data_IF_274516293351
#
_entry.id   IF_274516293351
#
_cell.length_a   1.000
_cell.length_b   1.000
_cell.length_c   1.000
_cell.angle_alpha   90.00
_cell.angle_beta   90.00
_cell.angle_gamma   90.00
#
_symmetry.space_group_name_H-M   'P 1'
#
loop_
_entity.id
_entity.type
_entity.pdbx_description
1 polymer ?
#
# COMPACT_ATOMS: atom_id res chain seq x y z
N UNK A 1 -11.19 -20.52 8.14
CA UNK A 1 -10.59 -20.41 6.59
C UNK A 1 -10.57 -18.81 6.41
N UNK A 2 -9.38 -18.12 6.32
CA UNK A 2 -9.01 -17.37 5.40
C UNK A 2 -9.58 -16.96 3.97
N UNK A 3 -10.07 -16.60 3.26
CA UNK A 3 -10.63 -16.36 1.87
C UNK A 3 -9.62 -14.98 1.60
N UNK A 4 -8.53 -15.52 1.00
CA UNK A 4 -7.50 -14.39 0.25
C UNK A 4 -7.95 -13.83 -0.73
N UNK A 5 -8.97 -13.52 -1.79
CA UNK A 5 -9.22 -12.59 -2.65
C UNK A 5 -7.63 -12.42 -3.02
N UNK A 6 -7.05 -12.62 -4.20
CA UNK A 6 -6.32 -12.29 -5.00
C UNK A 6 -6.99 -11.84 -5.99
N UNK A 7 -6.49 -10.35 -6.27
CA UNK A 7 -6.96 -9.41 -7.33
C UNK A 7 -6.40 -10.26 -8.95
N UNK A 8 -6.85 -10.78 -10.20
CA UNK A 8 -6.97 -11.34 -11.40
C UNK A 8 -5.72 -10.21 -12.45
N UNK A 9 -5.67 -9.17 -11.72
CA UNK A 9 -5.76 -8.35 -12.64
C UNK A 9 -4.83 -7.06 -11.93
N UNK A 10 -4.04 -6.26 -11.88
CA UNK A 10 -2.86 -5.14 -11.69
C UNK A 10 -3.88 -3.79 -11.33
N UNK A 11 -4.98 -3.48 -12.75
CA UNK A 11 -5.06 -2.29 -12.41
C UNK A 11 -6.99 -2.73 -12.48
N UNK A 12 -7.90 -1.73 -11.46
CA UNK A 12 -9.15 -1.96 -11.77
C UNK A 12 -9.67 -0.87 -12.06
N UNK A 13 -10.75 -0.85 -13.06
CA UNK A 13 -11.28 0.32 -13.72
C UNK A 13 -12.83 0.56 -12.42
N UNK A 14 -12.84 1.71 -12.47
CA UNK A 14 -14.28 1.92 -12.26
C UNK A 14 -15.28 2.13 -13.05
N UNK A 15 -16.33 1.51 -14.03
CA UNK A 15 -17.37 1.98 -14.22
C UNK A 15 -18.56 2.57 -13.95
N UNK A 16 -18.30 3.88 -14.17
CA UNK A 16 -19.73 4.68 -13.83
C UNK A 16 -20.28 5.26 -15.12
N UNK A 17 -21.47 5.02 -14.79
CA UNK A 17 -22.35 5.65 -15.95
C UNK A 17 -23.97 6.93 -15.41
N UNK A 18 -23.35 7.99 -15.88
CA UNK A 18 -24.32 9.01 -15.70
C UNK A 18 -25.43 9.15 -16.68
N UNK A 19 -26.26 8.92 -16.21
CA UNK A 19 -27.67 9.54 -17.22
C UNK A 19 -28.80 10.48 -16.61
N UNK A 20 -28.70 11.72 -17.57
CA UNK A 20 -29.05 12.79 -16.83
C UNK A 20 -30.30 13.34 -17.98
N UNK A 21 -31.26 14.32 -17.91
CA UNK A 21 -31.96 14.95 -18.65
C UNK A 21 -31.42 16.17 -19.01
N UNK A 22 -30.70 16.73 -20.26
CA UNK A 22 -30.86 18.01 -20.45
C UNK A 22 -31.73 19.14 -20.19
N UNK A 23 -31.37 20.29 -20.56
CA UNK A 23 -32.47 21.65 -20.19
C UNK A 23 -33.60 21.02 -21.55
N UNK A 24 -33.75 20.74 -22.52
CA UNK A 24 -34.21 20.27 -23.24
C UNK A 24 -34.69 18.73 -23.31
N UNK A 25 -34.68 18.39 -22.24
CA UNK A 25 -35.51 16.91 -21.99
C UNK A 25 -35.12 16.22 -22.91
N UNK A 26 -33.52 16.02 -23.58
CA UNK A 26 -32.80 15.06 -24.17
C UNK A 26 -32.62 13.76 -23.48
N UNK A 27 -32.29 12.59 -23.78
CA UNK A 27 -31.62 11.62 -22.84
C UNK A 27 -30.16 12.00 -23.38
N UNK A 28 -29.44 12.01 -22.04
CA UNK A 28 -28.66 11.86 -22.29
C UNK A 28 -27.50 10.83 -21.24
N UNK A 29 -26.51 10.18 -21.89
CA UNK A 29 -25.87 9.10 -21.07
C UNK A 29 -24.45 8.82 -21.18
N UNK A 30 -23.68 9.04 -20.29
CA UNK A 30 -21.87 8.94 -20.47
C UNK A 30 -21.59 7.83 -19.71
N UNK A 31 -20.41 7.36 -20.05
CA UNK A 31 -19.93 6.10 -19.33
C UNK A 31 -18.61 6.79 -19.10
N UNK A 32 -18.09 6.47 -18.04
CA UNK A 32 -16.82 7.06 -17.64
C UNK A 32 -16.02 6.08 -16.91
N UNK A 33 -14.80 5.21 -17.79
CA UNK A 33 -13.81 4.28 -16.78
C UNK A 33 -12.83 5.04 -16.22
N UNK A 34 -13.00 4.94 -14.74
CA UNK A 34 -12.17 5.36 -14.02
C UNK A 34 -11.35 4.69 -13.42
N UNK A 35 -9.80 5.06 -13.81
CA UNK A 35 -8.69 3.85 -13.22
C UNK A 35 -8.41 3.69 -11.29
N UNK A 36 -9.15 2.50 -11.34
CA UNK A 36 -8.89 2.53 -9.59
C UNK A 36 -7.11 2.29 -9.03
N UNK A 37 -6.83 2.99 -7.58
CA UNK A 37 -5.28 2.52 -7.92
C UNK A 37 -6.06 2.25 -5.92
N UNK A 38 -5.14 0.60 -5.90
CA UNK A 38 -5.22 0.73 -4.28
C UNK A 38 -4.05 0.76 -3.80
N UNK A 39 -4.07 1.78 -2.86
CA UNK A 39 -2.94 2.37 -2.09
C UNK A 39 -2.43 1.47 -1.04
N UNK A 40 -1.87 0.87 -1.17
CA UNK A 40 -0.78 -0.32 0.22
C UNK A 40 0.17 0.72 1.45
N UNK A 41 0.17 -0.19 2.01
CA UNK A 41 0.89 0.75 3.84
C UNK A 41 1.91 1.13 2.62
N UNK A 42 2.98 0.42 1.80
CA UNK A 42 4.11 0.35 1.31
C UNK A 42 4.16 1.30 0.17
N UNK A 43 3.29 1.74 -0.53
CA UNK A 43 2.96 3.18 -1.04
C UNK A 43 2.78 4.24 0.24
N UNK A 44 2.48 4.29 1.36
CA UNK A 44 2.40 5.29 2.37
C UNK A 44 3.78 5.22 3.02
N UNK A 45 4.51 4.70 2.43
CA UNK A 45 6.19 4.92 3.36
C UNK A 45 6.24 4.40 4.36
N UNK A 46 5.51 3.22 5.27
CA UNK A 46 5.70 2.49 5.91
C UNK A 46 6.38 1.15 5.38
N UNK A 47 8.47 2.34 5.76
CA UNK A 47 9.01 1.36 5.44
C UNK A 47 9.59 0.48 6.66
N UNK A 48 9.06 -1.04 6.23
CA UNK A 48 9.56 -2.28 7.08
C UNK A 48 10.43 -1.80 8.84
N UNK A 49 10.01 -2.11 9.37
CA UNK A 49 11.05 -1.77 10.91
C UNK A 49 11.66 -2.48 11.23
N UNK A 50 11.69 -4.29 10.21
CA UNK A 50 12.63 -4.98 10.59
C UNK A 50 14.40 -4.34 10.42
N UNK A 51 14.41 -3.71 9.17
CA UNK A 51 15.85 -3.02 9.18
C UNK A 51 16.22 -2.41 10.21
N UNK A 52 15.89 -1.41 11.22
CA UNK A 52 15.90 -0.92 11.75
C UNK A 52 16.13 -1.84 13.08
N UNK A 53 15.58 -2.59 13.31
CA UNK A 53 15.52 -3.69 14.78
C UNK A 53 16.58 -4.31 14.32
N UNK A 54 17.45 -4.81 12.95
CA UNK A 54 18.24 -5.59 12.62
C UNK A 54 19.68 -4.86 13.33
N UNK A 55 19.78 -3.38 13.12
CA UNK A 55 20.79 -2.71 12.67
C UNK A 55 20.58 -2.19 14.66
N UNK A 56 19.82 -1.65 15.45
CA UNK A 56 19.83 -1.93 16.85
C UNK A 56 20.56 -2.92 17.65
N UNK A 57 20.23 -4.15 16.62
CA UNK A 57 20.67 -5.63 17.34
C UNK A 57 22.14 -5.64 16.92
N UNK A 58 22.32 -5.62 16.02
CA UNK A 58 24.22 -4.88 15.54
C UNK A 58 24.57 -4.18 16.65
N UNK A 59 24.47 -3.22 16.94
CA UNK A 59 24.74 -2.07 17.48
C UNK A 59 24.94 -2.64 18.84
N UNK A 60 23.55 -3.32 19.71
CA UNK A 60 23.64 -3.23 21.08
C UNK A 60 24.70 -4.85 21.23
N UNK A 61 24.57 -5.77 20.17
CA UNK A 61 25.56 -6.77 20.57
C UNK A 61 27.51 -6.65 20.01
N UNK A 62 27.63 -5.77 19.27
CA UNK A 62 28.52 -4.80 18.74
C UNK A 62 29.22 -4.22 20.37
N UNK A 63 28.20 -3.65 20.97
CA UNK A 63 29.30 -2.80 22.20
C UNK A 63 29.02 -3.99 23.17
N UNK A 64 28.10 -4.74 23.54
CA UNK A 64 28.31 -5.67 24.68
C UNK A 64 29.55 -6.09 24.54
N UNK A 65 29.40 -6.96 23.56
CA UNK A 65 31.26 -7.53 23.16
C UNK A 65 32.22 -6.91 23.32
N UNK A 66 32.54 -5.51 22.72
CA UNK A 66 33.72 -5.04 23.09
C UNK A 66 34.08 -4.24 24.28
N UNK A 67 32.92 -4.19 25.46
CA UNK A 67 32.66 -3.98 26.68
C UNK A 67 33.09 -5.04 27.03
N UNK A 68 32.85 -6.33 26.98
CA UNK A 68 33.27 -7.59 27.45
C UNK A 68 34.55 -7.75 27.42
N UNK A 69 35.21 -7.62 26.34
CA UNK A 69 36.80 -8.23 25.70
C UNK A 69 37.47 -6.68 26.52
N UNK A 70 37.05 -5.68 27.35
CA UNK A 70 37.67 -4.78 27.97
C UNK A 70 38.04 -4.92 29.03
N UNK A 71 36.66 -5.68 29.68
CA UNK A 71 37.17 -6.19 30.98
C UNK A 71 37.43 -7.56 31.59
N UNK A 72 38.21 -8.05 30.93
CA UNK A 72 38.39 -9.46 30.59
C UNK A 72 39.63 -9.07 30.28
#
# INVERSE_FOLDING_TARGET
AEFIIKPKKAQFELKAEAEFKDPYNKDFARKYALPLKIITPKDLGEESNTLKLAILILITAGAGYYWYKKRK
#
